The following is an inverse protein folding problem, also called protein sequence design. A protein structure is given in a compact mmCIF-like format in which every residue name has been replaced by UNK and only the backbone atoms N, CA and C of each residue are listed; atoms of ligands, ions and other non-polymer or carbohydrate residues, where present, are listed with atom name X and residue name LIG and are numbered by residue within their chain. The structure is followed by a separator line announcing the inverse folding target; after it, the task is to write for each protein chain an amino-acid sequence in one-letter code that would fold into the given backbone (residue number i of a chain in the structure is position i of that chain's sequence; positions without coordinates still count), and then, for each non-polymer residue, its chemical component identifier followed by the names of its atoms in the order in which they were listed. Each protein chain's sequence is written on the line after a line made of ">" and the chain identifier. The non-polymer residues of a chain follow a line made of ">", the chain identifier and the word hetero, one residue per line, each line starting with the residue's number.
data_IF_702312298827
#
_entry.id   IF_702312298827
#
_cell.length_a   1.000
_cell.length_b   1.000
_cell.length_c   1.000
_cell.angle_alpha   90.00
_cell.angle_beta   90.00
_cell.angle_gamma   90.00
#
_symmetry.space_group_name_H-M   'P 1'
#
loop_
_entity.id
_entity.type
_entity.pdbx_description
1 polymer ?
#
# COMPACT_ATOMS: atom_id res chain seq x y z
N UNK A 1 -15.51 23.32 -42.41
CA UNK A 1 -16.63 23.04 -42.00
C UNK A 1 -17.31 23.55 -40.68
N UNK A 2 -17.83 24.36 -40.47
CA UNK A 2 -18.29 25.23 -39.27
C UNK A 2 -19.85 24.96 -38.87
N UNK A 3 -19.60 23.94 -37.53
CA UNK A 3 -21.15 23.85 -37.06
C UNK A 3 -20.73 24.89 -35.57
N UNK A 4 -21.72 25.04 -34.82
CA UNK A 4 -22.34 25.83 -33.45
C UNK A 4 -21.76 24.53 -32.21
N UNK A 5 -21.75 23.27 -32.73
CA UNK A 5 -21.37 21.93 -31.96
C UNK A 5 -20.05 21.77 -32.08
N UNK A 6 -19.28 22.02 -31.22
CA UNK A 6 -17.86 22.06 -31.50
C UNK A 6 -17.92 20.26 -30.95
N UNK A 7 -18.39 19.31 -30.79
CA UNK A 7 -18.45 17.87 -30.82
C UNK A 7 -19.04 17.47 -31.94
N UNK A 8 -20.33 18.36 -32.60
CA UNK A 8 -20.76 17.16 -34.31
C UNK A 8 -19.14 17.77 -34.79
N UNK A 9 -18.72 18.81 -34.71
CA UNK A 9 -17.82 19.22 -36.16
C UNK A 9 -16.74 18.19 -35.82
N UNK A 10 -16.26 17.82 -34.38
CA UNK A 10 -15.44 16.83 -34.49
C UNK A 10 -15.94 15.32 -34.77
N UNK A 11 -16.86 15.10 -34.55
CA UNK A 11 -17.59 13.57 -34.89
C UNK A 11 -17.72 13.63 -37.14
N UNK A 12 -17.94 14.45 -37.23
CA UNK A 12 -18.02 14.75 -39.01
C UNK A 12 -16.68 15.09 -39.58
N UNK A 13 -15.82 15.36 -39.00
CA UNK A 13 -14.40 14.95 -38.65
C UNK A 13 -13.62 13.96 -38.66
N UNK A 14 -14.03 12.82 -37.88
CA UNK A 14 -13.65 11.61 -38.09
C UNK A 14 -14.38 10.82 -38.59
N UNK A 15 -15.70 11.15 -38.70
CA UNK A 15 -16.11 10.24 -39.89
C UNK A 15 -15.77 10.46 -41.56
N UNK A 16 -15.27 12.35 -41.67
CA UNK A 16 -14.63 12.22 -43.24
C UNK A 16 -13.48 11.15 -43.17
N UNK A 17 -12.50 11.26 -41.83
CA UNK A 17 -11.07 10.58 -42.16
C UNK A 17 -11.50 9.25 -42.08
N UNK A 18 -12.42 8.70 -41.62
CA UNK A 18 -12.35 7.66 -41.24
C UNK A 18 -13.20 6.47 -42.51
N UNK A 19 -14.28 7.38 -43.80
CA UNK A 19 -15.26 7.09 -44.39
C UNK A 19 -14.35 7.00 -45.86
N UNK A 20 -13.22 7.71 -46.05
CA UNK A 20 -12.38 7.47 -47.10
C UNK A 20 -11.27 6.35 -47.04
N UNK A 21 -11.34 5.60 -46.68
CA UNK A 21 -10.81 3.99 -46.25
C UNK A 21 -11.25 2.96 -46.35
N UNK A 22 -11.46 1.63 -47.00
CA UNK A 22 -12.25 0.75 -47.00
C UNK A 22 -11.95 0.08 -45.51
N UNK A 23 -10.39 -0.24 -45.07
CA UNK A 23 -10.48 -0.99 -43.84
C UNK A 23 -11.30 -0.05 -42.77
N UNK A 24 -11.71 1.08 -42.64
CA UNK A 24 -12.24 1.48 -41.35
C UNK A 24 -13.71 2.39 -41.82
N UNK A 25 -14.04 1.88 -42.78
CA UNK A 25 -15.57 2.43 -43.52
C UNK A 25 -16.72 1.63 -42.77
N UNK A 26 -17.74 2.08 -42.72
CA UNK A 26 -18.44 1.53 -41.71
C UNK A 26 -19.04 0.97 -39.84
N UNK A 27 -17.86 2.09 -39.70
CA UNK A 27 -17.64 1.80 -38.16
C UNK A 27 -16.39 1.05 -37.96
N UNK A 28 -16.03 -0.16 -38.67
CA UNK A 28 -15.25 -1.18 -38.80
C UNK A 28 -13.48 -0.57 -37.88
N UNK A 29 -12.51 -1.33 -38.11
CA UNK A 29 -10.99 -1.02 -37.84
C UNK A 29 -10.75 -0.59 -36.59
N UNK A 30 -9.72 -0.82 -36.20
CA UNK A 30 -8.81 -0.48 -34.76
C UNK A 30 -8.65 0.65 -34.54
N UNK A 31 -8.92 1.43 -33.06
CA UNK A 31 -8.42 2.64 -32.60
C UNK A 31 -7.29 3.30 -32.97
N UNK A 32 -6.02 2.84 -33.53
CA UNK A 32 -4.95 2.60 -33.87
C UNK A 32 -5.14 3.17 -35.44
N UNK A 33 -5.55 2.23 -36.28
CA UNK A 33 -5.98 2.71 -37.43
C UNK A 33 -7.14 4.36 -37.41
N UNK A 34 -7.77 4.50 -36.39
CA UNK A 34 -8.43 5.81 -36.55
C UNK A 34 -7.96 6.78 -36.79
N UNK A 35 -6.88 6.50 -35.51
CA UNK A 35 -5.96 7.77 -35.05
C UNK A 35 -5.49 8.09 -36.16
N UNK A 36 -4.63 7.07 -36.65
CA UNK A 36 -3.76 7.27 -38.38
C UNK A 36 -4.10 8.28 -39.14
N UNK A 37 -5.49 7.69 -39.75
CA UNK A 37 -6.11 8.46 -40.74
C UNK A 37 -6.41 9.98 -40.18
N UNK A 38 -6.96 10.50 -39.09
CA UNK A 38 -7.17 11.29 -38.55
C UNK A 38 -5.76 12.60 -38.50
N UNK A 39 -4.78 11.96 -38.20
CA UNK A 39 -3.66 12.24 -38.02
C UNK A 39 -3.27 12.70 -39.88
N UNK A 40 -3.92 12.05 -40.37
CA UNK A 40 -3.21 12.47 -41.47
C UNK A 40 -4.11 13.65 -42.03
N UNK A 41 -5.08 14.11 -42.05
CA UNK A 41 -6.21 14.42 -42.41
C UNK A 41 -5.38 16.05 -42.19
N UNK A 42 -5.30 15.95 -40.39
CA UNK A 42 -4.67 16.84 -39.57
C UNK A 42 -3.83 17.87 -40.34
N UNK A 43 -2.51 17.47 -40.88
CA UNK A 43 -1.67 17.18 -41.71
C UNK A 43 -1.97 18.16 -42.69
N UNK A 44 -3.60 18.21 -43.21
CA UNK A 44 -3.92 19.25 -44.44
C UNK A 44 -4.81 20.26 -43.94
N UNK A 45 -5.42 19.64 -43.24
CA UNK A 45 -6.98 20.45 -42.52
C UNK A 45 -6.70 20.65 -40.97
N UNK A 46 -5.73 21.76 -40.52
CA UNK A 46 -5.83 21.83 -39.13
C UNK A 46 -6.69 22.10 -38.30
N UNK A 47 -6.89 21.69 -37.31
CA UNK A 47 -8.47 22.06 -36.53
C UNK A 47 -7.93 22.62 -35.34
N UNK A 48 -8.63 24.26 -34.98
CA UNK A 48 -7.83 24.74 -33.76
C UNK A 48 -9.27 24.62 -32.96
N UNK A 49 -9.15 24.23 -31.70
CA UNK A 49 -10.40 24.25 -30.55
C UNK A 49 -9.65 24.90 -29.24
N UNK A 50 -10.83 24.72 -28.29
CA UNK A 50 -10.68 25.46 -27.09
C UNK A 50 -9.98 24.00 -25.85
N UNK A 51 -9.13 24.77 -25.33
CA UNK A 51 -8.58 23.93 -24.38
C UNK A 51 -9.24 24.09 -22.61
N UNK A 52 -8.82 23.39 -22.06
CA UNK A 52 -9.12 23.54 -20.60
C UNK A 52 -9.17 25.22 -20.06
N UNK A 53 -8.18 26.03 -20.50
CA UNK A 53 -7.88 27.32 -20.28
C UNK A 53 -8.41 28.09 -21.03
N UNK A 54 -9.49 27.81 -21.67
CA UNK A 54 -9.95 29.04 -23.10
C UNK A 54 -8.98 29.22 -23.82
N UNK A 55 -7.81 28.76 -24.30
CA UNK A 55 -6.88 28.95 -24.99
C UNK A 55 -7.40 28.19 -26.69
N UNK A 56 -7.24 28.72 -28.09
CA UNK A 56 -7.15 28.55 -29.24
C UNK A 56 -5.75 27.56 -29.17
N UNK A 57 -5.88 26.04 -29.34
CA UNK A 57 -5.05 25.19 -29.39
C UNK A 57 -5.18 24.43 -31.06
N UNK A 58 -4.15 23.61 -31.77
CA UNK A 58 -4.16 23.40 -32.46
C UNK A 58 -4.73 21.57 -31.79
N UNK A 59 -5.31 20.64 -32.61
CA UNK A 59 -5.81 19.75 -31.69
C UNK A 59 -4.86 18.43 -32.30
N UNK A 60 -4.70 17.84 -31.85
CA UNK A 60 -4.47 16.31 -32.09
C UNK A 60 -5.14 15.13 -32.53
N UNK A 61 -4.75 14.28 -32.90
CA UNK A 61 -6.05 13.21 -33.71
C UNK A 61 -6.46 12.05 -32.13
N UNK A 62 -5.66 12.40 -30.90
CA UNK A 62 -6.20 12.05 -29.99
C UNK A 62 -7.55 12.83 -29.20
N UNK A 63 -7.07 14.22 -28.80
CA UNK A 63 -8.38 15.07 -28.58
C UNK A 63 -9.52 15.29 -29.73
N UNK A 64 -9.39 14.94 -30.93
CA UNK A 64 -10.68 14.98 -32.17
C UNK A 64 -10.90 13.82 -31.59
N UNK A 65 -10.56 12.68 -31.00
CA UNK A 65 -11.20 11.77 -30.58
C UNK A 65 -12.22 11.84 -29.29
N UNK A 66 -11.22 12.24 -28.36
CA UNK A 66 -12.14 12.88 -26.89
C UNK A 66 -12.90 13.73 -26.68
N UNK A 67 -12.27 14.48 -27.44
CA UNK A 67 -12.85 15.85 -26.63
C UNK A 67 -14.66 15.83 -27.11
N UNK A 68 -15.41 15.29 -27.88
CA UNK A 68 -16.63 15.26 -27.90
C UNK A 68 -17.15 14.24 -26.69
N UNK A 69 -16.68 13.25 -26.62
CA UNK A 69 -16.96 12.33 -25.21
C UNK A 69 -16.75 13.52 -24.45
N UNK A 70 -15.64 13.81 -23.89
CA UNK A 70 -16.10 14.78 -22.48
C UNK A 70 -16.97 16.03 -22.54
N UNK A 71 -17.06 16.11 -23.44
CA UNK A 71 -18.18 17.59 -23.44
C UNK A 71 -19.98 16.86 -23.68
N UNK A 72 -19.77 15.66 -23.98
CA UNK A 72 -21.01 15.05 -23.45
C UNK A 72 -21.07 14.89 -22.17
N UNK A 73 -20.03 13.96 -21.88
CA UNK A 73 -20.11 13.60 -20.55
C UNK A 73 -20.55 15.03 -19.69
N UNK A 74 -19.56 15.56 -19.81
CA UNK A 74 -20.02 16.66 -18.84
C UNK A 74 -21.23 17.33 -18.87
N UNK A 75 -22.01 17.59 -19.89
CA UNK A 75 -23.08 18.24 -20.24
C UNK A 75 -24.22 16.94 -19.77
N UNK A 76 -24.17 15.93 -19.62
CA UNK A 76 -24.98 14.67 -18.91
C UNK A 76 -25.08 15.08 -17.45
N UNK A 77 -23.52 15.35 -16.78
CA UNK A 77 -23.32 15.35 -15.57
C UNK A 77 -24.39 17.13 -14.92
N UNK A 78 -23.93 17.94 -15.63
CA UNK A 78 -24.48 19.57 -15.62
C UNK A 78 -25.92 19.67 -15.56
N UNK A 79 -26.64 18.56 -16.56
CA UNK A 79 -28.36 18.59 -16.52
C UNK A 79 -28.48 17.32 -15.67
N UNK A 80 -27.86 16.82 -14.81
CA UNK A 80 -28.18 15.52 -14.16
C UNK A 80 -28.49 14.39 -14.67
N UNK A 81 -27.32 13.16 -14.40
CA UNK A 81 -27.50 12.21 -15.06
C UNK A 81 -29.43 11.45 -14.77
N UNK A 82 -29.45 11.14 -16.06
CA UNK A 82 -30.76 10.57 -16.02
C UNK A 82 -31.09 8.89 -14.76
N UNK A 83 -30.34 8.83 -13.78
CA UNK A 83 -30.46 7.94 -12.95
C UNK A 83 -31.52 8.29 -12.05
N UNK A 84 -31.71 9.67 -11.63
CA UNK A 84 -32.90 9.93 -10.96
C UNK A 84 -34.42 9.49 -11.63
N UNK A 85 -34.16 9.61 -13.20
CA UNK A 85 -35.35 9.60 -13.95
C UNK A 85 -35.92 7.97 -14.27
N UNK A 86 -34.44 7.55 -14.52
CA UNK A 86 -34.77 5.95 -14.22
C UNK A 86 -35.56 5.34 -13.12
N UNK A 87 -34.76 5.56 -12.25
CA UNK A 87 -35.18 5.25 -11.02
C UNK A 87 -36.71 5.62 -10.60
N UNK A 88 -36.83 6.87 -10.50
CA UNK A 88 -38.57 6.99 -10.34
C UNK A 88 -39.22 6.53 -11.39
N UNK A 89 -39.27 5.47 -12.21
CA UNK A 89 -40.45 5.03 -13.17
C UNK A 89 -39.64 3.56 -13.31
N UNK A 90 -39.72 2.59 -12.70
CA UNK A 90 -38.76 1.25 -12.49
C UNK A 90 -39.90 0.48 -13.11
N UNK A 91 -41.08 1.10 -12.60
CA UNK A 91 -42.23 0.41 -13.05
C UNK A 91 -43.05 0.09 -14.54
N UNK A 92 -42.34 1.46 -15.40
CA UNK A 92 -42.66 1.37 -16.42
C UNK A 92 -41.42 0.70 -17.75
N UNK A 93 -39.78 0.79 -16.92
CA UNK A 93 -39.06 0.50 -17.96
C UNK A 93 -39.03 -0.75 -17.93
N UNK A 94 -39.19 -1.44 -16.76
CA UNK A 94 -39.05 -2.91 -16.94
C UNK A 94 -39.61 -3.85 -16.44
N UNK A 95 -40.90 -3.63 -17.41
CA UNK A 95 -42.15 -4.34 -17.73
C UNK A 95 -42.19 -5.59 -16.48
N UNK A 96 -42.05 -5.38 -15.59
CA UNK A 96 -41.93 -6.38 -14.26
C UNK A 96 -43.61 -7.03 -13.99
N UNK A 97 -43.43 -8.10 -13.78
CA UNK A 97 -44.34 -8.99 -13.28
C UNK A 97 -44.57 -8.55 -12.36
N UNK A 98 -46.52 -8.25 -11.80
CA UNK A 98 -47.03 -8.03 -10.64
C UNK A 98 -46.39 -8.39 -9.29
N UNK A 99 -45.74 -9.46 -8.87
CA UNK A 99 -45.78 -10.47 -8.03
C UNK A 99 -44.22 -9.81 -8.10
N UNK A 100 -43.16 -9.12 -8.58
CA UNK A 100 -41.45 -7.93 -8.90
C UNK A 100 -42.54 -6.97 -8.22
N UNK A 101 -43.36 -6.30 -8.85
CA UNK A 101 -43.68 -5.05 -8.16
C UNK A 101 -44.13 -5.18 -6.45
N UNK A 102 -45.34 -6.02 -6.12
CA UNK A 102 -45.69 -6.14 -5.16
C UNK A 102 -44.57 -6.74 -3.82
N UNK A 103 -43.16 -7.14 -4.50
CA UNK A 103 -42.41 -7.66 -3.39
C UNK A 103 -41.45 -6.59 -3.19
N UNK A 104 -41.46 -5.51 -4.09
CA UNK A 104 -40.62 -4.10 -3.95
C UNK A 104 -41.22 -2.92 -3.24
N UNK A 105 -42.70 -2.72 -3.69
CA UNK A 105 -43.65 -2.25 -3.13
C UNK A 105 -43.46 -2.46 -0.94
N UNK A 106 -43.30 -3.54 -0.95
CA UNK A 106 -43.02 -4.13 0.40
C UNK A 106 -41.78 -4.12 1.10
N UNK A 107 -40.18 -3.06 0.11
CA UNK A 107 -39.53 -2.93 1.04
C UNK A 107 -39.99 -1.17 1.92
N UNK A 108 -39.75 -1.12 3.03
CA UNK A 108 -39.65 -0.01 3.67
C UNK A 108 -38.56 0.71 2.56
N UNK A 109 -38.83 1.97 2.30
CA UNK A 109 -38.68 3.19 1.78
C UNK A 109 -37.02 3.29 2.48
N UNK A 110 -35.96 2.95 1.77
CA UNK A 110 -34.93 3.33 2.86
C UNK A 110 -34.77 4.66 2.56
N UNK A 111 -34.79 5.36 4.27
CA UNK A 111 -34.60 6.84 3.80
C UNK A 111 -33.30 7.08 3.84
N UNK A 112 -32.38 7.70 2.98
CA UNK A 112 -31.19 7.62 2.70
C UNK A 112 -30.72 8.73 4.19
N UNK A 113 -29.44 8.04 4.59
CA UNK A 113 -29.21 8.69 6.43
C UNK A 113 -29.04 10.15 5.57
N UNK A 114 -29.81 10.81 5.91
CA UNK A 114 -30.15 12.22 6.06
C UNK A 114 -29.00 12.86 6.33
N UNK A 115 -27.90 13.45 5.72
CA UNK A 115 -26.61 13.93 5.19
C UNK A 115 -26.74 15.00 6.53
N UNK A 116 -26.36 14.73 7.51
CA UNK A 116 -26.16 15.88 8.53
C UNK A 116 -25.50 16.95 8.26
N UNK A 117 -26.66 17.63 7.58
CA UNK A 117 -26.23 19.15 7.31
C UNK A 117 -25.85 19.81 8.60
N UNK A 118 -25.06 19.30 9.97
CA UNK A 118 -24.49 19.91 10.59
C UNK A 118 -23.88 21.36 9.72
N UNK A 119 -24.59 22.34 10.11
CA UNK A 119 -24.46 23.70 9.62
C UNK A 119 -22.72 24.21 9.53
N UNK A 120 -22.80 24.15 8.40
CA UNK A 120 -21.16 24.44 7.57
C UNK A 120 -20.83 25.76 9.09
N UNK A 121 -19.86 25.75 9.77
CA UNK A 121 -19.50 27.08 10.72
C UNK A 121 -19.33 28.36 9.51
N UNK A 122 -19.86 29.38 9.71
CA UNK A 122 -20.13 30.64 9.42
C UNK A 122 -18.60 30.95 8.61
N UNK A 123 -17.49 30.18 9.12
CA UNK A 123 -16.14 30.37 8.97
C UNK A 123 -15.30 29.43 9.12
N UNK A 124 -15.64 28.65 7.61
CA UNK A 124 -14.85 27.01 7.74
C UNK A 124 -13.02 27.07 7.79
N UNK A 125 -12.47 28.68 7.35
CA UNK A 125 -11.13 28.70 7.67
C UNK A 125 -10.70 29.70 9.28
N UNK A 126 -11.41 29.56 9.80
CA UNK A 126 -11.08 30.12 11.38
C UNK A 126 -10.13 29.38 11.89
N UNK A 127 -8.90 29.16 11.93
CA UNK A 127 -7.96 28.25 12.97
C UNK A 127 -7.48 27.59 11.79
N UNK A 128 -7.56 27.28 10.62
CA UNK A 128 -6.69 26.44 9.75
C UNK A 128 -5.77 27.48 8.75
N UNK A 129 -4.75 26.74 8.99
CA UNK A 129 -2.90 27.46 7.96
C UNK A 129 -3.63 26.89 6.83
N UNK A 130 -3.81 27.90 6.24
CA UNK A 130 -4.03 26.86 4.57
C UNK A 130 -2.82 27.88 4.07
N UNK A 131 -2.10 27.10 2.79
CA UNK A 131 -1.22 27.36 1.50
C UNK A 131 -2.11 28.17 0.40
N UNK A 132 -0.60 28.53 -0.71
CA UNK A 132 -1.19 29.62 -0.99
C UNK A 132 -2.47 29.16 -2.31
N UNK A 133 -3.10 27.66 -2.30
CA UNK A 133 -3.80 27.04 -3.24
C UNK A 133 -5.36 27.17 -2.42
N UNK A 134 -5.30 27.12 -1.10
CA UNK A 134 -6.60 27.35 -0.23
C UNK A 134 -6.27 25.91 0.97
N UNK A 135 -5.49 25.13 0.37
CA UNK A 135 -5.50 23.55 0.71
C UNK A 135 -4.79 23.91 2.07
N UNK A 136 -5.48 22.73 3.07
CA UNK A 136 -5.07 22.55 4.54
C UNK A 136 -3.64 22.68 4.57
N UNK A 137 -2.26 23.12 4.78
CA UNK A 137 -0.97 23.05 5.03
C UNK A 137 -0.77 23.20 6.49
N UNK A 138 -0.65 21.95 7.09
CA UNK A 138 -0.47 22.29 8.86
C UNK A 138 1.15 22.69 8.90
N UNK A 139 1.55 23.40 9.62
CA UNK A 139 2.83 24.10 9.93
C UNK A 139 4.03 23.25 10.45
N UNK A 140 5.37 22.69 9.59
CA UNK A 140 6.07 21.84 10.34
C UNK A 140 6.37 21.94 11.71
N UNK A 141 6.67 23.14 12.02
CA UNK A 141 6.43 23.30 14.24
C UNK A 141 5.55 22.73 15.07
N UNK A 142 4.24 22.57 14.34
CA UNK A 142 2.88 22.20 15.13
C UNK A 142 3.21 20.41 14.84
N UNK A 143 3.50 19.67 13.99
CA UNK A 143 3.37 18.78 14.36
C UNK A 143 5.08 18.19 15.00
N UNK A 144 6.05 18.98 14.80
CA UNK A 144 7.27 17.78 15.47
C UNK A 144 7.35 18.13 16.97
N UNK A 145 6.60 19.83 17.47
CA UNK A 145 6.29 19.70 19.13
C UNK A 145 5.35 18.94 19.57
N UNK A 146 3.94 18.80 18.67
CA UNK A 146 2.91 18.08 19.39
C UNK A 146 3.23 16.28 19.46
N UNK A 147 4.54 15.87 18.34
CA UNK A 147 4.65 14.92 18.45
C UNK A 147 5.79 14.27 19.90
N UNK A 148 6.48 15.12 20.18
CA UNK A 148 7.08 15.10 21.55
C UNK A 148 6.62 14.82 22.88
N UNK A 149 5.40 15.89 22.47
CA UNK A 149 4.26 15.76 23.74
C UNK A 149 3.69 14.43 23.76
N UNK A 150 2.78 13.99 23.09
CA UNK A 150 2.47 12.83 22.53
C UNK A 150 3.18 11.82 22.59
N UNK A 151 4.00 11.19 21.84
CA UNK A 151 4.87 10.22 22.40
C UNK A 151 5.97 10.11 23.65
N UNK A 152 5.69 11.18 23.97
CA UNK A 152 6.96 11.66 25.19
C UNK A 152 8.64 11.38 25.29
N UNK A 153 9.08 11.57 26.33
CA UNK A 153 10.14 10.92 26.30
C UNK A 153 10.40 9.66 25.98
N UNK A 154 11.75 8.84 25.59
CA UNK A 154 11.93 7.75 24.81
C UNK A 154 11.87 6.95 26.26
N UNK A 155 10.77 5.98 26.48
CA UNK A 155 10.65 4.97 27.36
C UNK A 155 11.54 3.54 27.00
N UNK A 156 12.70 3.58 27.55
CA UNK A 156 13.53 2.43 27.66
C UNK A 156 12.86 1.33 28.62
N UNK A 157 11.97 0.66 27.88
CA UNK A 157 10.87 -0.32 28.83
C UNK A 157 11.73 -1.71 29.23
N UNK A 158 12.26 -2.03 30.28
CA UNK A 158 13.28 -2.82 30.89
C UNK A 158 12.28 -4.01 31.00
N UNK A 159 10.89 -3.28 31.31
CA UNK A 159 9.53 -4.57 31.32
C UNK A 159 9.29 -5.47 29.88
N UNK A 160 9.45 -4.26 28.78
CA UNK A 160 9.30 -5.06 27.32
C UNK A 160 10.18 -5.85 27.00
N UNK A 161 11.48 -5.67 27.47
CA UNK A 161 12.58 -6.14 26.49
C UNK A 161 12.72 -7.54 27.64
N UNK A 162 12.06 -7.55 28.94
CA UNK A 162 12.28 -8.79 29.65
C UNK A 162 11.45 -9.87 29.02
N UNK A 163 10.01 -9.35 28.74
CA UNK A 163 9.22 -9.92 28.60
C UNK A 163 9.72 -10.79 26.63
N UNK A 164 9.84 -9.75 26.10
CA UNK A 164 10.35 -10.06 24.60
C UNK A 164 11.73 -11.32 24.83
N UNK A 165 12.67 -11.05 25.69
CA UNK A 165 13.70 -11.78 25.95
C UNK A 165 13.73 -13.09 26.50
N UNK A 166 12.40 -13.43 27.25
CA UNK A 166 11.94 -14.86 28.29
C UNK A 166 10.89 -15.15 26.84
N UNK A 167 10.19 -14.42 25.95
CA UNK A 167 9.21 -15.77 25.06
C UNK A 167 10.19 -16.29 24.28
N UNK A 168 11.32 -15.21 23.98
CA UNK A 168 11.98 -15.53 22.26
C UNK A 168 12.78 -16.87 23.10
N UNK A 169 12.65 -18.26 23.10
CA UNK A 169 12.86 -19.55 22.78
C UNK A 169 14.06 -19.84 21.87
N UNK A 170 14.55 -20.87 22.16
CA UNK A 170 15.66 -21.26 20.89
C UNK A 170 14.68 -22.25 19.97
N UNK A 171 15.10 -21.87 18.90
CA UNK A 171 13.84 -21.86 17.55
C UNK A 171 14.28 -22.84 17.11
N UNK A 172 15.50 -24.30 17.14
CA UNK A 172 15.56 -25.27 16.89
C UNK A 172 14.52 -26.37 16.51
N UNK A 173 13.66 -26.45 17.16
CA UNK A 173 12.46 -27.34 17.62
C UNK A 173 11.12 -26.39 17.66
N UNK A 174 11.05 -25.35 17.59
CA UNK A 174 9.72 -24.68 17.41
C UNK A 174 8.89 -25.84 16.78
N UNK A 175 7.57 -25.64 16.97
CA UNK A 175 6.20 -26.11 15.63
C UNK A 175 5.61 -24.42 15.53
N UNK A 176 4.61 -24.68 14.56
CA UNK A 176 4.22 -23.04 14.20
C UNK A 176 3.38 -22.80 14.61
N UNK A 177 2.63 -23.78 15.87
CA UNK A 177 1.38 -23.08 16.70
C UNK A 177 2.69 -22.26 18.19
N UNK A 178 3.67 -22.96 18.16
CA UNK A 178 4.20 -22.39 19.50
C UNK A 178 4.46 -20.99 18.85
N UNK A 179 5.23 -21.20 17.98
CA UNK A 179 5.51 -19.42 16.98
C UNK A 179 4.59 -18.69 17.27
N UNK A 180 3.47 -18.88 17.09
CA UNK A 180 2.39 -18.04 16.62
C UNK A 180 1.70 -17.82 18.31
N UNK A 181 1.92 -18.50 19.23
CA UNK A 181 1.26 -17.98 20.84
C UNK A 181 2.85 -17.35 21.11
N UNK A 182 4.22 -17.65 20.98
CA UNK A 182 5.02 -16.31 21.24
C UNK A 182 4.91 -14.87 20.39
N UNK A 183 4.36 -14.74 19.20
CA UNK A 183 3.97 -13.92 18.53
C UNK A 183 2.97 -13.21 19.51
N UNK A 184 1.66 -13.83 20.00
CA UNK A 184 0.63 -13.12 20.75
C UNK A 184 0.83 -12.88 22.28
N UNK A 185 1.86 -13.32 22.62
CA UNK A 185 1.96 -13.01 23.88
C UNK A 185 3.30 -11.87 23.79
N UNK A 186 4.01 -11.68 22.62
CA UNK A 186 4.89 -10.09 22.82
C UNK A 186 3.76 -9.44 22.48
N UNK A 187 2.32 -9.51 21.11
CA UNK A 187 1.57 -8.49 21.26
C UNK A 187 0.90 -7.90 21.97
N UNK A 188 0.57 -8.94 23.17
CA UNK A 188 -0.22 -8.86 24.30
C UNK A 188 0.82 -7.80 24.86
N UNK A 189 1.90 -7.85 25.67
CA UNK A 189 2.64 -7.11 26.33
C UNK A 189 3.20 -5.78 26.00
N UNK A 190 3.06 -5.58 24.45
CA UNK A 190 3.09 -4.15 23.87
C UNK A 190 2.34 -3.59 23.71
N UNK A 191 0.76 -4.49 23.54
CA UNK A 191 -0.31 -3.82 24.08
C UNK A 191 -0.44 -3.01 25.34
N UNK A 192 -0.68 -3.66 26.19
CA UNK A 192 -0.39 -3.25 27.38
C UNK A 192 0.25 -1.96 27.87
N UNK A 193 1.63 -2.38 27.25
CA UNK A 193 2.75 -1.31 28.09
C UNK A 193 3.22 -0.05 27.23
N UNK A 194 2.08 -0.26 25.83
CA UNK A 194 3.14 1.05 25.14
C UNK A 194 1.53 1.46 24.16
N UNK A 195 0.96 0.51 23.59
CA UNK A 195 0.01 0.88 23.11
C UNK A 195 -1.57 1.54 24.02
N UNK A 196 -1.78 0.85 25.19
CA UNK A 196 -2.98 1.63 25.90
C UNK A 196 -2.50 3.53 26.22
N UNK A 197 -1.23 3.13 27.21
CA UNK A 197 -0.66 4.43 27.75
C UNK A 197 -0.57 5.72 26.45
N UNK A 198 -0.34 5.32 25.18
CA UNK A 198 -0.22 6.23 24.10
C UNK A 198 -1.62 6.72 23.61
N UNK A 199 -2.60 5.54 23.76
CA UNK A 199 -3.77 5.62 23.07
C UNK A 199 -4.31 7.01 24.45
N UNK A 200 -3.94 6.96 25.71
CA UNK A 200 -4.87 7.47 26.97
C UNK A 200 -4.52 8.73 26.39
N UNK A 201 -3.00 8.94 26.01
CA UNK A 201 -1.92 10.29 25.63
C UNK A 201 -2.68 11.17 25.01
N UNK A 202 -2.91 10.00 23.69
CA UNK A 202 -3.80 10.80 22.44
C UNK A 202 -4.98 11.43 23.05
N UNK A 203 -5.76 10.54 23.56
CA UNK A 203 -6.85 10.78 24.12
C UNK A 203 -7.36 12.30 25.05
N UNK A 204 -6.66 12.31 25.87
CA UNK A 204 -6.42 13.64 26.86
C UNK A 204 -6.01 14.99 26.05
N UNK A 205 -4.86 14.81 24.65
CA UNK A 205 -4.87 16.14 23.98
C UNK A 205 -5.21 16.08 23.06
N UNK A 206 -6.37 15.41 22.65
CA UNK A 206 -7.52 15.70 21.29
C UNK A 206 -8.56 14.67 21.78
N UNK A 207 -9.18 14.58 23.17
CA UNK A 207 -10.62 13.55 22.63
C UNK A 207 -11.41 14.46 23.14
N UNK A 208 -11.02 15.50 23.60
CA UNK A 208 -12.71 16.53 24.29
C UNK A 208 -13.20 17.06 22.93
N UNK A 209 -12.83 17.75 21.65
CA UNK A 209 -13.29 17.93 20.59
C UNK A 209 -13.18 16.87 19.00
N UNK A 210 -12.58 15.41 19.69
CA UNK A 210 -12.69 14.19 18.74
C UNK A 210 -14.27 13.62 18.54
N UNK A 211 -14.75 13.04 17.52
CA UNK A 211 -16.15 12.52 17.15
C UNK A 211 -15.59 10.96 17.67
N UNK A 212 -16.81 10.14 18.29
CA UNK A 212 -16.54 8.86 18.56
C UNK A 212 -15.97 7.96 17.57
N UNK A 213 -16.18 8.55 16.07
CA UNK A 213 -15.99 7.03 15.23
C UNK A 213 -13.88 7.82 15.25
N UNK A 214 -14.05 8.76 15.07
CA UNK A 214 -12.66 9.16 14.40
C UNK A 214 -11.68 8.44 15.96
N UNK A 215 -12.21 9.19 17.27
CA UNK A 215 -11.50 8.00 18.29
C UNK A 215 -11.48 6.21 17.96
N UNK A 216 -12.15 5.71 17.41
CA UNK A 216 -12.24 4.19 16.94
C UNK A 216 -11.17 3.80 15.88
N UNK A 217 -11.43 4.81 14.98
CA UNK A 217 -10.56 4.91 13.92
C UNK A 217 -8.71 5.10 14.35
N UNK A 218 -8.46 6.09 14.95
CA UNK A 218 -7.63 6.60 15.55
C UNK A 218 -6.80 5.26 16.13
N UNK A 219 -7.37 4.44 17.17
CA UNK A 219 -7.12 3.42 18.04
C UNK A 219 -6.83 2.37 17.19
N UNK A 220 -7.77 2.11 16.46
CA UNK A 220 -7.37 1.01 15.61
C UNK A 220 -6.36 1.21 14.33
N UNK A 221 -5.82 2.24 14.18
CA UNK A 221 -4.93 2.26 13.05
C UNK A 221 -3.85 2.31 14.04
N UNK A 222 -3.82 2.76 15.66
CA UNK A 222 -2.60 2.55 15.97
C UNK A 222 -2.03 1.36 16.46
N UNK A 223 -3.16 0.67 16.65
CA UNK A 223 -3.20 -1.15 16.94
C UNK A 223 -2.50 -1.51 16.15
N UNK A 224 -3.05 -1.20 15.00
CA UNK A 224 -2.92 -2.04 13.27
C UNK A 224 -1.65 -1.59 13.05
N UNK A 225 -0.96 -0.67 13.36
CA UNK A 225 0.17 -0.49 13.10
C UNK A 225 1.48 -0.92 13.41
N UNK A 226 1.01 -0.85 15.12
CA UNK A 226 1.68 -1.65 15.75
C UNK A 226 1.90 -3.16 15.70
N UNK A 227 0.74 -3.80 15.82
CA UNK A 227 0.64 -5.10 15.72
C UNK A 227 1.35 -5.56 14.24
N UNK A 228 1.48 -4.64 12.93
CA UNK A 228 1.88 -4.71 11.87
C UNK A 228 3.46 -5.07 11.97
N UNK A 229 4.19 -3.73 12.59
CA UNK A 229 5.56 -3.51 12.39
C UNK A 229 5.94 -4.80 14.04
N UNK A 230 5.28 -5.33 14.67
CA UNK A 230 5.97 -6.42 15.73
C UNK A 230 5.78 -7.80 14.95
N UNK A 231 5.21 -7.96 13.71
CA UNK A 231 5.21 -9.22 13.39
C UNK A 231 6.00 -9.04 11.97
N UNK A 232 6.32 -7.69 11.49
CA UNK A 232 7.61 -7.71 10.50
C UNK A 232 8.75 -7.74 11.20
N UNK A 233 8.93 -7.55 12.63
CA UNK A 233 10.15 -7.59 13.11
C UNK A 233 10.22 -8.93 13.91
N UNK A 234 9.28 -9.41 14.49
CA UNK A 234 9.53 -10.80 14.65
C UNK A 234 9.66 -11.87 13.38
N UNK A 235 9.21 -11.77 12.10
CA UNK A 235 9.50 -12.48 11.17
C UNK A 235 11.29 -12.16 10.79
N UNK A 236 11.12 -10.94 11.08
CA UNK A 236 12.64 -10.93 10.19
C UNK A 236 13.79 -11.46 11.21
N UNK A 237 14.06 -11.34 12.76
CA UNK A 237 14.10 -11.92 13.70
C UNK A 237 14.21 -13.61 13.32
N UNK A 238 13.27 -14.26 13.16
CA UNK A 238 13.06 -15.40 13.28
C UNK A 238 14.20 -16.01 11.63
N UNK A 239 13.78 -15.27 10.57
CA UNK A 239 14.66 -15.36 9.43
C UNK A 239 16.24 -15.12 9.99
N UNK A 240 16.59 -14.15 10.97
CA UNK A 240 17.57 -14.04 10.95
C UNK A 240 18.42 -14.78 11.56
N UNK A 241 17.53 -15.42 12.73
CA UNK A 241 18.16 -16.15 13.57
C UNK A 241 18.57 -17.45 12.90
N UNK A 242 17.22 -18.10 12.05
CA UNK A 242 17.31 -19.36 10.75
C UNK A 242 18.64 -19.46 9.88
N UNK A 243 18.74 -18.66 9.46
CA UNK A 243 20.32 -17.70 8.49
C UNK A 243 22.07 -17.74 9.51
N UNK A 244 21.55 -17.59 10.64
CA UNK A 244 22.59 -17.77 11.73
C UNK A 244 22.90 -19.26 12.16
N UNK A 245 21.86 -19.67 11.92
CA UNK A 245 21.92 -21.44 12.56
C UNK A 245 22.75 -22.16 11.14
N UNK A 246 22.11 -21.95 9.74
CA UNK A 246 22.43 -22.44 8.95
C UNK A 246 23.73 -22.15 9.01
N UNK A 247 24.32 -20.99 9.11
CA UNK A 247 26.11 -20.55 9.22
C UNK A 247 26.62 -20.80 9.61
N UNK A 248 26.20 -21.66 10.97
CA UNK A 248 26.55 -22.18 12.42
C UNK A 248 26.81 -24.15 12.05
N UNK A 249 25.97 -24.20 11.30
CA UNK A 249 25.81 -26.01 10.61
C UNK A 249 26.90 -25.66 9.49
N UNK A 250 26.74 -24.89 8.50
CA UNK A 250 27.65 -25.23 7.09
C UNK A 250 29.35 -24.55 7.69
N UNK A 251 29.82 -23.83 9.28
CA UNK A 251 31.13 -23.56 10.14
C UNK A 251 31.40 -25.10 10.39
N UNK A 252 30.77 -25.72 10.68
CA UNK A 252 30.66 -27.23 11.66
C UNK A 252 31.10 -28.40 10.62
N UNK A 253 30.33 -28.33 9.37
CA UNK A 253 30.26 -28.86 8.36
C UNK A 253 31.47 -28.81 7.98
N UNK A 254 32.09 -27.70 7.37
CA UNK A 254 33.64 -27.27 6.91
C UNK A 254 34.65 -27.74 7.76
N UNK A 255 34.49 -27.17 9.47
CA UNK A 255 35.57 -27.79 10.52
C UNK A 255 35.85 -29.54 10.17
N UNK A 256 34.39 -30.09 10.11
CA UNK A 256 34.71 -31.55 10.08
C UNK A 256 35.36 -32.27 8.76
N UNK A 257 35.06 -31.11 7.76
CA UNK A 257 36.03 -31.69 6.53
C UNK A 257 37.41 -30.98 6.40
N UNK A 258 37.62 -30.10 6.91
CA UNK A 258 39.18 -29.81 6.68
C UNK A 258 40.16 -30.86 7.53
N UNK A 259 39.27 -30.98 9.06
CA UNK A 259 40.39 -32.13 9.92
C UNK A 259 40.27 -33.22 9.66
N UNK A 260 39.79 -33.85 8.77
CA UNK A 260 39.55 -35.69 8.45
C UNK A 260 39.94 -35.95 6.72
N UNK A 261 41.07 -34.61 6.46
CA UNK A 261 41.76 -35.41 5.30
C UNK A 261 43.73 -35.40 5.51
N UNK A 262 43.82 -35.41 6.54
CA UNK A 262 44.71 -36.35 6.82
C UNK A 262 44.58 -37.43 6.93
N UNK A 263 45.15 -38.39 6.48
CA UNK A 263 45.23 -39.95 6.70
C UNK A 263 45.23 -40.49 7.69
N UNK A 264 44.43 -40.92 8.72
CA UNK A 264 44.30 -41.47 10.23
C UNK A 264 45.98 -41.99 10.26
N UNK A 265 46.27 -42.91 9.59
CA UNK A 265 47.46 -43.69 9.88
C UNK A 265 48.84 -43.10 9.44
N UNK A 266 48.78 -41.82 8.97
CA UNK A 266 50.02 -41.11 8.98
C UNK A 266 50.81 -40.29 10.22
N UNK A 267 49.70 -39.38 10.56
CA UNK A 267 49.76 -39.23 11.91
C UNK A 267 50.22 -39.53 12.94
N UNK A 268 49.61 -41.08 13.52
CA UNK A 268 50.14 -41.90 14.44
C UNK A 268 51.19 -42.42 14.24
N UNK A 269 51.96 -42.75 12.66
CA UNK A 269 53.14 -42.93 12.38
C UNK A 269 54.12 -41.63 12.52
N UNK A 270 53.92 -40.82 12.55
CA UNK A 270 54.77 -39.11 12.28
C UNK A 270 54.89 -39.33 14.21
N UNK A 271 53.75 -39.09 14.74
CA UNK A 271 53.82 -38.42 16.09
C UNK A 271 54.27 -40.27 17.01
N UNK A 272 54.27 -41.19 16.42
CA UNK A 272 55.15 -42.58 17.26
C UNK A 272 56.62 -42.12 16.99
N UNK A 273 57.36 -41.87 16.01
CA UNK A 273 58.46 -41.66 14.73
C UNK A 273 59.05 -40.18 15.95
N UNK A 274 58.46 -39.21 15.80
CA UNK A 274 59.06 -38.30 16.74
C UNK A 274 59.52 -38.53 18.41
N UNK A 275 58.41 -39.65 19.26
CA UNK A 275 58.36 -39.75 20.48
C UNK A 275 59.80 -40.55 20.27
N UNK A 276 59.62 -41.29 19.67
CA UNK A 276 60.77 -42.67 19.52
C UNK A 276 61.99 -41.67 19.60
N UNK A 277 62.34 -40.78 18.58
CA UNK A 277 62.94 -39.84 18.29
C UNK A 277 63.84 -39.32 19.75
N UNK A 278 62.79 -38.23 20.43
CA UNK A 278 62.78 -37.44 21.66
C UNK A 278 62.92 -38.23 22.66
N UNK A 279 62.75 -39.78 22.81
CA UNK A 279 63.16 -41.10 24.22
C UNK A 279 64.48 -41.27 23.21
N UNK A 280 64.91 -41.68 22.47
CA UNK A 280 66.02 -42.13 21.92
C UNK A 280 67.50 -41.42 22.38
N UNK A 281 67.26 -39.96 22.27
CA UNK A 281 68.08 -39.17 22.47
C UNK A 281 67.83 -38.62 24.08
N UNK A 282 66.68 -38.54 24.65
CA UNK A 282 66.79 -38.74 26.15
C UNK A 282 67.73 -39.98 26.67
N UNK A 283 67.51 -41.21 26.54
CA UNK A 283 67.84 -42.33 26.55
C UNK A 283 69.72 -42.49 26.37
N UNK A 284 70.07 -41.92 25.04
CA UNK A 284 71.73 -41.40 24.77
C UNK A 284 72.24 -40.35 25.78
N UNK A 285 71.25 -39.63 26.10
CA UNK A 285 72.11 -38.33 26.92
C UNK A 285 72.02 -39.12 28.54
N UNK A 286 71.54 -39.77 29.14
CA UNK A 286 71.16 -40.09 30.10
C UNK A 286 72.56 -41.41 30.02
N UNK A 287 72.82 -42.05 29.45
CA UNK A 287 73.93 -43.22 29.29
C UNK A 287 75.05 -42.49 29.17
N UNK A 288 74.88 -41.00 28.77
CA UNK A 288 76.41 -40.61 28.52
C UNK A 288 77.12 -39.69 29.49
N UNK A 289 76.44 -39.56 30.88
CA UNK A 289 76.67 -39.38 31.88
C UNK A 289 76.76 -40.12 32.76
#
# INVERSE_FOLDING_TARGET
>A
MFDFDSARTLDIYEQFANGLYSSTASGNGTTSERKEHIRKLLNFFPVLGEDENGEMIELNAEQVLSVPRKIRSQEVVKRGFMSNFLFQNISNIFGAPKEVMDIINQFPVANEPKKNEEPLPDNPGEGLDLDEYGEIAPKESLIIGTAADIFGEKKYGTSVNEIVSSTLGNPGEQDAEETHQQLDQIKKAIHEQVVQPLIETAQQHFGDDMHKSDRKSLNSTITNTVDAEVERKFTDFNVQQSNREAERKEELNKSDTAENRIPTPYLISACASIIRCGLQNRFTAAVLR
#
